data_IF_054289990306
#
_entry.id   IF_054289990306
#
_cell.length_a   1.000
_cell.length_b   1.000
_cell.length_c   1.000
_cell.angle_alpha   90.00
_cell.angle_beta   90.00
_cell.angle_gamma   90.00
#
_symmetry.space_group_name_H-M   'P 1'
#
loop_
_entity.id
_entity.type
_entity.pdbx_description
1 polymer ?
#
# COMPACT_ATOMS: atom_id res chain seq x y z
N UNK A 1 -1.54 -0.91 -15.50
CA UNK A 1 -2.95 -1.04 -14.16
C UNK A 1 -3.87 -0.60 -14.60
N UNK A 2 -4.64 0.91 -14.48
CA UNK A 2 -5.75 0.85 -14.71
C UNK A 2 -6.29 0.66 -16.28
N UNK A 3 -4.78 1.37 -17.11
CA UNK A 3 -5.50 0.91 -18.47
C UNK A 3 -5.92 -0.22 -18.61
N UNK A 4 -5.72 -1.68 -18.03
CA UNK A 4 -5.81 -3.02 -18.35
C UNK A 4 -6.63 -2.95 -17.62
N UNK A 5 -7.34 -2.16 -16.72
CA UNK A 5 -8.81 -2.94 -15.94
C UNK A 5 -8.83 -2.96 -14.90
N UNK A 6 -7.77 -3.01 -13.98
CA UNK A 6 -7.23 -3.18 -12.19
C UNK A 6 -7.82 -1.73 -11.54
N UNK A 7 -8.17 -2.26 -10.49
CA UNK A 7 -9.05 -1.37 -9.43
C UNK A 7 -7.25 -0.79 -8.55
N UNK A 8 -7.16 -0.05 -8.68
CA UNK A 8 -5.55 0.44 -8.40
C UNK A 8 -5.80 1.90 -7.45
N UNK A 9 -5.39 1.62 -6.14
CA UNK A 9 -5.19 2.77 -4.98
C UNK A 9 -4.12 3.02 -5.39
N UNK A 10 -3.26 4.18 -5.01
CA UNK A 10 -1.28 4.27 -4.97
C UNK A 10 -1.45 5.89 -3.95
N UNK A 11 -0.40 5.82 -3.27
CA UNK A 11 0.01 6.68 -2.30
C UNK A 11 1.47 6.40 -2.00
N UNK A 12 1.66 7.73 -1.36
CA UNK A 12 3.70 8.28 -1.30
C UNK A 12 3.46 9.25 -0.30
N UNK A 13 5.08 9.57 -0.15
CA UNK A 13 5.24 10.11 0.83
C UNK A 13 5.20 11.95 1.37
N UNK A 14 5.29 12.19 0.32
CA UNK A 14 4.62 13.37 -0.56
C UNK A 14 3.21 14.14 -0.39
N UNK A 15 2.37 13.16 -0.31
CA UNK A 15 1.06 13.33 -0.16
C UNK A 15 0.47 13.87 0.81
N UNK A 16 -0.56 14.56 1.13
CA UNK A 16 -0.93 15.26 2.02
C UNK A 16 -1.78 14.35 3.26
N UNK A 17 -1.02 13.82 4.29
CA UNK A 17 -1.77 12.69 5.82
C UNK A 17 -3.30 12.38 5.16
N UNK A 18 -4.27 13.68 5.11
CA UNK A 18 -5.05 13.24 5.13
C UNK A 18 -5.88 12.51 4.07
N UNK A 19 -5.18 13.12 3.00
CA UNK A 19 -5.66 12.35 1.54
C UNK A 19 -5.14 10.77 1.58
N UNK A 20 -4.06 10.55 2.34
CA UNK A 20 -3.52 8.95 2.34
C UNK A 20 -4.16 8.06 3.13
N UNK A 21 -4.49 8.66 4.79
CA UNK A 21 -5.03 7.93 5.90
C UNK A 21 -6.67 8.07 5.52
N UNK A 22 -7.52 9.23 4.88
CA UNK A 22 -9.04 9.28 4.76
C UNK A 22 -9.55 8.83 3.54
N UNK A 23 -8.78 9.08 2.28
CA UNK A 23 -9.33 8.57 1.31
C UNK A 23 -8.55 7.48 0.79
N UNK A 24 -7.77 7.06 0.69
CA UNK A 24 -6.78 5.75 -0.36
C UNK A 24 -7.08 4.78 0.47
N UNK A 25 -7.06 4.75 2.04
CA UNK A 25 -6.51 3.81 2.30
C UNK A 25 -8.03 3.29 3.18
N UNK A 26 -9.14 3.98 3.26
CA UNK A 26 -10.62 3.77 3.36
C UNK A 26 -10.89 2.72 2.08
N UNK A 27 -10.65 3.45 0.85
CA UNK A 27 -11.03 2.95 -0.19
C UNK A 27 -10.52 1.46 -0.55
N UNK A 28 -9.41 1.38 -0.15
CA UNK A 28 -8.31 0.24 0.16
C UNK A 28 -8.93 -0.83 0.71
N UNK A 29 -9.44 -0.21 2.36
CA UNK A 29 -9.62 -1.36 3.50
C UNK A 29 -11.50 -1.53 3.16
N UNK A 30 -11.85 -0.59 2.46
CA UNK A 30 -13.35 -0.69 1.88
C UNK A 30 -13.21 -2.26 0.82
N UNK A 31 -12.36 -2.55 0.29
CA UNK A 31 -12.18 -3.62 -1.06
C UNK A 31 -12.44 -3.22 -2.41
N UNK A 32 -12.60 -1.42 -2.11
CA UNK A 32 -13.11 -0.57 -3.61
C UNK A 32 -12.18 -0.85 -4.43
N UNK A 33 -10.59 -0.37 -4.15
CA UNK A 33 -9.73 -1.31 -5.05
C UNK A 33 -8.76 -2.44 -4.01
N UNK A 34 -8.96 -3.21 -5.28
CA UNK A 34 -7.68 -4.83 -5.09
C UNK A 34 -6.30 -4.44 -5.33
N UNK A 35 -5.87 -3.56 -5.89
CA UNK A 35 -4.33 -3.63 -5.46
C UNK A 35 -4.00 -2.07 -4.82
N UNK A 36 -3.42 -1.90 -3.85
CA UNK A 36 -2.18 -1.11 -2.93
C UNK A 36 -1.15 -0.97 -3.39
N UNK A 37 -0.63 0.57 -4.31
CA UNK A 37 0.79 0.54 -4.87
C UNK A 37 0.97 1.73 -3.65
N UNK A 38 2.43 1.74 -2.77
CA UNK A 38 2.87 2.44 -2.04
C UNK A 38 4.27 2.23 -2.06
N UNK A 39 4.79 3.63 -1.63
CA UNK A 39 6.43 3.96 -1.10
C UNK A 39 6.56 3.28 0.56
N UNK A 40 7.56 3.44 1.39
CA UNK A 40 7.83 3.20 2.57
C UNK A 40 7.10 3.58 3.38
N UNK A 41 6.31 4.50 3.20
CA UNK A 41 5.30 5.62 3.79
C UNK A 41 4.26 4.45 4.74
N UNK A 42 4.17 3.43 4.36
CA UNK A 42 3.00 2.42 5.07
C UNK A 42 4.05 1.61 5.89
N UNK A 43 5.44 1.14 5.21
CA UNK A 43 5.68 0.00 5.58
C UNK A 43 5.80 0.04 6.91
N UNK A 44 5.04 0.34 8.08
CA UNK A 44 5.38 0.59 9.42
C UNK A 44 3.49 0.06 9.38
N UNK A 45 3.17 -1.55 9.27
CA UNK A 45 1.78 -1.95 9.80
C UNK A 45 0.39 -1.35 9.71
N UNK A 46 0.05 -1.15 7.72
CA UNK A 46 -1.11 -0.95 7.29
C UNK A 46 -1.95 -2.68 8.08
N UNK A 47 -2.43 -2.17 9.30
CA UNK A 47 -3.21 -3.93 9.78
C UNK A 47 -4.96 -3.78 8.57
N UNK A 48 -4.67 -4.31 7.21
CA UNK A 48 -5.50 -5.00 6.94
C UNK A 48 -5.33 -6.41 6.52
N UNK A 49 -6.16 -7.11 7.18
CA UNK A 49 -6.58 -8.02 7.64
C UNK A 49 -7.04 -9.23 6.16
N UNK A 50 -7.23 -8.26 5.13
CA UNK A 50 -7.41 -8.85 3.37
C UNK A 50 -6.63 -8.80 2.66
N UNK A 51 -4.80 -8.48 3.37
CA UNK A 51 -3.91 -8.20 2.14
C UNK A 51 -3.28 -9.90 2.07
N UNK A 52 -3.92 -10.82 1.28
CA UNK A 52 -2.92 -11.92 0.91
C UNK A 52 -1.74 -11.85 0.08
N UNK A 53 -1.48 -10.97 -0.51
CA UNK A 53 -0.18 -11.11 -1.32
C UNK A 53 0.40 -9.54 -1.33
N UNK A 54 1.70 -9.29 -0.76
CA UNK A 54 2.98 -8.24 -0.85
C UNK A 54 3.49 -8.54 -2.19
N UNK A 55 4.07 -8.01 -2.94
CA UNK A 55 4.91 -7.89 -4.06
C UNK A 55 5.41 -6.73 -3.70
N UNK A 56 7.14 -6.82 -3.90
CA UNK A 56 8.00 -5.98 -3.60
C UNK A 56 8.59 -5.57 -4.70
N UNK A 57 8.32 -4.51 -5.53
CA UNK A 57 8.45 -3.90 -6.81
C UNK A 57 10.14 -4.02 -6.83
N UNK A 58 10.27 -2.81 -5.68
CA UNK A 58 11.58 -2.35 -5.64
C UNK A 58 11.92 -3.07 -4.17
N UNK A 59 13.45 -4.03 -4.38
CA UNK A 59 13.90 -4.43 -2.96
C UNK A 59 14.52 -2.86 -2.32
N UNK A 60 13.68 -3.43 -1.02
CA UNK A 60 14.20 -2.10 0.45
C UNK A 60 15.60 -2.51 0.15
N UNK A 61 16.73 -1.25 0.94
CA UNK A 61 17.65 -1.02 1.01
C UNK A 61 17.97 -1.30 2.17
N UNK A 62 17.41 -2.13 3.62
CA UNK A 62 17.76 -2.70 4.31
C UNK A 62 16.47 -3.87 5.04
N UNK A 63 17.02 -5.12 5.42
CA UNK A 63 16.45 -5.66 6.27
C UNK A 63 15.28 -5.59 6.77
N UNK A 64 15.41 -4.56 7.89
CA UNK A 64 14.29 -4.57 8.42
C UNK A 64 12.88 -3.52 7.81
N UNK A 65 13.48 -3.01 6.83
CA UNK A 65 12.51 -2.42 6.00
C UNK A 65 12.00 -3.78 5.44
N UNK A 66 12.94 -4.70 4.65
CA UNK A 66 12.04 -5.78 3.99
C UNK A 66 11.27 -6.36 5.05
N UNK A 67 11.61 -6.79 6.53
CA UNK A 67 10.51 -7.35 7.35
C UNK A 67 9.08 -7.00 7.59
N UNK A 68 9.66 -5.56 8.07
CA UNK A 68 7.89 -4.67 7.54
C UNK A 68 7.28 -4.66 6.57
N UNK A 69 8.19 -4.69 5.18
CA UNK A 69 6.76 -4.53 4.09
C UNK A 69 5.98 -6.23 3.66
N UNK A 70 6.81 -7.84 4.27
CA UNK A 70 6.60 -8.75 4.24
C UNK A 70 5.62 -8.91 5.26
N UNK A 71 6.03 -8.46 6.56
CA UNK A 71 4.91 -8.09 7.97
C UNK A 71 3.79 -7.78 7.96
N UNK A 72 3.03 -6.93 6.85
CA UNK A 72 1.96 -6.74 6.32
C UNK A 72 1.06 -8.07 7.21
#
# INVERSE_FOLDING_TARGET
MRTSNFSVSATHGDMPQKERADAIMKEFQKGLSRVLITTDVWALGIDVQQVSLVINYDLPNNRKLYIHRIGR
#
